data_IF_366864961623
#
_entry.id   IF_366864961623
#
_cell.length_a   1.000
_cell.length_b   1.000
_cell.length_c   1.000
_cell.angle_alpha   90.00
_cell.angle_beta   90.00
_cell.angle_gamma   90.00
#
_symmetry.space_group_name_H-M   'P 1'
#
loop_
_entity.id
_entity.type
_entity.pdbx_description
1 polymer ?
#
# COMPACT_ATOMS: atom_id res chain seq x y z
N UNK A 1 0.80 -0.81 0.53
CA UNK A 1 -0.29 -2.17 0.70
C UNK A 1 0.18 -3.15 0.40
N UNK A 2 -0.39 -4.53 1.31
CA UNK A 2 0.29 -5.60 0.75
C UNK A 2 -1.59 -6.24 0.26
N UNK A 3 -1.13 -6.96 -0.67
CA UNK A 3 -2.08 -7.93 -1.53
C UNK A 3 -2.58 -8.69 0.18
N UNK A 4 -3.60 -9.33 0.39
CA UNK A 4 -4.03 -10.82 1.27
C UNK A 4 -5.49 -11.49 0.73
N UNK A 5 -5.44 -12.41 1.32
CA UNK A 5 -6.61 -13.24 1.15
C UNK A 5 -7.82 -12.80 1.94
N UNK A 6 -9.00 -12.94 1.53
CA UNK A 6 -10.60 -11.95 1.52
C UNK A 6 -10.40 -12.25 3.34
N UNK A 7 -10.88 -10.72 3.96
CA UNK A 7 -11.44 -10.34 5.64
C UNK A 7 -9.97 -10.46 5.74
N UNK A 8 -8.81 -10.36 5.66
CA UNK A 8 -7.49 -10.27 6.07
C UNK A 8 -7.29 -11.08 7.58
N UNK A 9 -7.03 -12.25 6.95
CA UNK A 9 -6.98 -13.84 8.32
C UNK A 9 -5.69 -13.49 9.08
N UNK A 10 -4.70 -12.91 8.24
CA UNK A 10 -3.16 -12.70 8.87
C UNK A 10 -3.10 -11.48 9.43
N UNK A 11 -4.42 -10.28 9.66
CA UNK A 11 -4.02 -9.04 10.61
C UNK A 11 -3.74 -9.61 11.55
N UNK A 12 -4.06 -10.73 12.49
CA UNK A 12 -3.78 -11.02 14.11
C UNK A 12 -2.30 -11.39 13.92
N UNK A 13 -1.47 -11.36 12.84
CA UNK A 13 -0.03 -11.55 13.24
C UNK A 13 0.88 -9.89 13.11
N UNK A 14 0.09 -9.43 12.53
CA UNK A 14 0.50 -7.42 12.85
C UNK A 14 -0.08 -7.09 14.18
N UNK A 15 -1.31 -7.74 15.04
CA UNK A 15 -1.77 -7.35 16.03
C UNK A 15 -0.55 -8.08 17.20
N UNK A 16 -0.53 -9.53 16.98
CA UNK A 16 0.72 -10.25 17.84
C UNK A 16 2.04 -9.24 18.07
N UNK A 17 2.43 -8.52 16.69
CA UNK A 17 3.43 -7.40 16.53
C UNK A 17 3.40 -6.82 17.44
N UNK A 18 1.96 -6.13 18.25
CA UNK A 18 1.81 -4.80 19.06
C UNK A 18 1.24 -3.30 18.16
N UNK A 19 0.98 -4.33 16.61
CA UNK A 19 0.13 -2.62 15.77
C UNK A 19 -1.34 -2.91 16.40
N UNK A 20 -1.90 -1.81 16.48
CA UNK A 20 -2.81 -1.21 16.17
C UNK A 20 -3.77 -1.53 14.50
N UNK A 21 -4.88 -2.16 14.70
CA UNK A 21 -5.50 -1.90 13.01
C UNK A 21 -6.72 -1.01 13.19
N UNK A 22 -6.46 0.21 12.57
CA UNK A 22 -7.45 0.65 12.89
C UNK A 22 -9.42 0.08 12.24
N UNK A 23 -10.05 0.53 12.89
CA UNK A 23 -11.24 -0.44 13.30
C UNK A 23 -12.46 -0.03 12.11
N UNK A 24 -12.14 0.44 11.03
CA UNK A 24 -12.62 0.91 9.98
C UNK A 24 -12.42 -0.09 8.72
N UNK A 25 -13.60 -0.62 8.01
CA UNK A 25 -13.37 -1.54 7.10
C UNK A 25 -13.59 -0.12 6.03
N UNK A 26 -12.41 -0.33 5.05
CA UNK A 26 -12.65 0.43 3.92
C UNK A 26 -12.77 -0.51 2.53
N UNK A 27 -13.99 -0.18 2.28
CA UNK A 27 -14.78 -0.68 1.05
C UNK A 27 -14.07 -0.16 -0.36
N UNK A 28 -13.81 -0.19 -1.96
CA UNK A 28 -13.12 0.07 -2.92
C UNK A 28 -14.58 0.21 -3.79
N UNK A 29 -15.53 0.67 -3.59
CA UNK A 29 -16.50 0.87 -4.63
C UNK A 29 -15.82 0.98 -6.34
N UNK A 30 -16.38 0.27 -6.66
CA UNK A 30 -16.10 0.22 -8.17
C UNK A 30 -14.24 -0.48 -8.71
N UNK A 31 -13.98 -0.78 -7.28
CA UNK A 31 -12.50 -1.69 -7.31
C UNK A 31 -12.93 -3.44 -7.22
N UNK A 32 -14.02 -3.67 -6.42
CA UNK A 32 -14.50 -4.56 -6.06
C UNK A 32 -13.34 -5.20 -4.96
N UNK A 33 -12.76 -4.20 -3.91
CA UNK A 33 -11.92 -4.96 -2.64
C UNK A 33 -12.27 -3.97 -1.60
N UNK A 34 -12.17 -4.59 -1.02
CA UNK A 34 -11.80 -4.02 0.67
C UNK A 34 -10.66 -4.08 1.37
N UNK A 35 -10.10 -3.13 2.86
CA UNK A 35 -9.07 -3.23 3.16
C UNK A 35 -9.30 -2.41 4.67
N UNK A 36 -8.08 -3.06 5.62
CA UNK A 36 -8.17 -2.82 6.63
C UNK A 36 -6.74 -2.07 6.72
N UNK A 37 -6.45 -0.90 8.10
CA UNK A 37 -5.35 -0.10 7.76
C UNK A 37 -4.30 -0.41 9.37
N UNK A 38 -3.11 -0.14 8.91
CA UNK A 38 -2.46 0.53 9.99
C UNK A 38 -1.52 1.81 9.86
N UNK A 39 -2.13 2.67 10.83
CA UNK A 39 -1.87 3.95 10.79
C UNK A 39 -0.91 4.46 11.09
N UNK A 40 0.05 5.30 10.61
CA UNK A 40 1.23 5.77 11.26
C UNK A 40 1.00 7.61 11.28
N UNK A 41 1.81 8.37 11.45
CA UNK A 41 1.88 9.71 11.77
C UNK A 41 1.73 10.65 10.64
N UNK A 42 2.25 9.83 9.11
CA UNK A 42 2.09 10.25 8.00
C UNK A 42 2.05 9.18 6.72
N UNK A 43 1.68 8.30 7.14
CA UNK A 43 1.60 7.05 6.39
C UNK A 43 0.47 6.24 6.97
N UNK A 44 0.06 4.80 6.17
CA UNK A 44 -0.20 4.14 6.80
C UNK A 44 0.24 2.84 5.65
N UNK A 45 0.37 1.56 6.43
CA UNK A 45 0.58 0.13 6.05
C UNK A 45 -1.43 -0.54 5.63
N UNK A 46 -1.40 -0.54 3.93
CA UNK A 46 -2.96 -1.21 3.91
C UNK A 46 -2.60 -3.20 3.67
N UNK A 47 -3.76 -3.41 4.58
CA UNK A 47 -3.85 -4.93 4.01
C UNK A 47 -5.58 -5.13 3.22
N UNK A 48 -5.01 -5.64 1.90
CA UNK A 48 -6.21 -5.10 0.96
C UNK A 48 -6.36 -6.61 -0.04
N UNK A 49 -7.79 -6.92 0.02
CA UNK A 49 -8.24 -7.93 -0.58
C UNK A 49 -9.06 -7.87 -1.99
N UNK A 50 -9.74 -9.06 -2.47
CA UNK A 50 -10.97 -8.83 -3.35
C UNK A 50 -12.00 -9.07 -2.16
N UNK A 51 -12.61 -8.28 -2.53
CA UNK A 51 -13.92 -8.62 -1.82
C UNK A 51 -15.29 -8.61 -3.08
N UNK A 52 -16.05 -9.83 -2.89
CA UNK A 52 -16.67 -10.02 -3.57
C UNK A 52 -18.15 -9.33 -3.69
N UNK A 53 -18.67 -8.61 -2.18
CA UNK A 53 -19.93 -7.77 -1.81
C UNK A 53 -19.44 -6.59 -2.82
N UNK A 54 -18.16 -6.43 -2.98
CA UNK A 54 -18.00 -4.95 -3.40
C UNK A 54 -18.17 -4.85 -5.00
N UNK A 55 -19.08 -4.13 -5.47
CA UNK A 55 -19.26 -3.79 -6.97
C UNK A 55 -18.00 -3.97 -7.13
N UNK A 56 -18.23 -4.07 -8.63
CA UNK A 56 -16.27 -3.85 -9.92
C UNK A 56 -17.84 -2.80 -10.99
N UNK A 57 -16.99 -1.77 -10.86
CA UNK A 57 -17.22 -0.78 -11.94
C UNK A 57 -16.63 -1.33 -13.54
N UNK A 58 -17.91 -1.27 -14.39
CA UNK A 58 -17.68 -1.49 -15.99
C UNK A 58 -16.05 -0.73 -16.65
N UNK A 59 -15.10 -1.70 -16.74
CA UNK A 59 -13.59 -1.43 -17.26
C UNK A 59 -12.62 -1.85 -16.46
N UNK A 60 -13.39 -2.03 -14.46
CA UNK A 60 -12.12 -2.24 -13.89
C UNK A 60 -11.99 -3.85 -13.65
N UNK A 61 -12.62 -4.67 -14.31
CA UNK A 61 -12.63 -6.28 -13.73
C UNK A 61 -10.80 -7.22 -13.60
N UNK A 62 -10.46 -6.00 -14.90
CA UNK A 62 -8.96 -6.26 -14.64
C UNK A 62 -8.57 -6.05 -13.50
N UNK A 63 -8.96 -4.78 -12.99
CA UNK A 63 -8.26 -4.49 -11.64
C UNK A 63 -8.19 -5.20 -9.98
N UNK A 64 -9.90 -6.17 -10.18
CA UNK A 64 -10.16 -6.95 -9.25
C UNK A 64 -9.46 -8.28 -9.50
N UNK A 65 -9.21 -8.70 -10.77
CA UNK A 65 -8.91 -9.84 -10.59
C UNK A 65 -7.12 -10.03 -10.45
N UNK A 66 -7.02 -8.72 -10.62
CA UNK A 66 -5.54 -8.35 -10.09
C UNK A 66 -5.19 -8.88 -8.40
N UNK A 67 -5.90 -8.31 -7.81
CA UNK A 67 -6.20 -8.49 -6.31
C UNK A 67 -6.26 -9.77 -5.38
N UNK A 68 -6.76 -10.79 -6.53
CA UNK A 68 -6.53 -12.34 -6.19
C UNK A 68 -5.35 -12.87 -6.73
N UNK A 69 -4.77 -12.46 -7.58
CA UNK A 69 -3.29 -12.87 -8.17
C UNK A 69 -2.38 -12.69 -7.29
N UNK A 70 -2.20 -11.15 -6.75
CA UNK A 70 -1.30 -10.63 -5.88
C UNK A 70 -1.76 -11.59 -4.48
N UNK A 71 -3.35 -11.47 -3.83
CA UNK A 71 -3.41 -12.16 -2.47
C UNK A 71 -1.99 -13.57 -2.79
N UNK A 72 -2.70 -14.41 -3.93
CA UNK A 72 -2.16 -15.86 -4.14
C UNK A 72 -0.49 -16.05 -4.35
N UNK A 73 0.28 -14.88 -4.23
CA UNK A 73 1.43 -14.40 -4.83
C UNK A 73 2.91 -15.73 -4.48
N UNK A 74 2.39 -16.55 -3.66
CA UNK A 74 3.13 -17.32 -3.70
C UNK A 74 3.11 -18.44 -4.95
N UNK A 75 1.85 -18.82 -5.29
CA UNK A 75 1.48 -19.25 -6.49
C UNK A 75 1.51 -18.65 -7.39
N UNK A 76 1.23 -17.64 -7.79
CA UNK A 76 0.85 -17.01 -8.76
C UNK A 76 1.94 -16.55 -9.02
N UNK A 77 2.73 -16.11 -8.67
CA UNK A 77 4.72 -15.48 -8.71
C UNK A 77 4.27 -13.91 -8.85
N UNK A 78 3.11 -13.36 -8.54
CA UNK A 78 3.00 -12.03 -8.77
C UNK A 78 3.07 -11.55 -7.57
N UNK A 79 3.53 -9.85 -7.54
CA UNK A 79 3.78 -9.51 -5.79
C UNK A 79 2.76 -8.90 -5.65
N UNK A 80 3.09 -9.48 -4.09
CA UNK A 80 1.83 -9.05 -3.06
C UNK A 80 2.10 -7.67 -2.63
N UNK A 81 2.37 -6.31 -3.20
CA UNK A 81 2.78 -5.34 -3.10
C UNK A 81 2.15 -4.52 -3.47
N UNK A 82 1.37 -2.69 -3.38
CA UNK A 82 1.26 -2.00 -4.05
C UNK A 82 1.93 -0.79 -3.46
N UNK A 83 1.96 0.15 -4.34
CA UNK A 83 2.50 1.18 -3.57
C UNK A 83 1.89 2.39 -4.07
N UNK A 84 1.15 3.24 -3.07
CA UNK A 84 0.50 4.38 -3.34
C UNK A 84 1.74 5.51 -2.90
N UNK A 85 1.90 6.48 -3.82
CA UNK A 85 2.62 7.76 -3.96
C UNK A 85 2.03 8.90 -4.02
N UNK A 86 2.52 9.90 -3.57
CA UNK A 86 1.99 11.53 -3.46
C UNK A 86 2.79 11.97 -4.55
N UNK A 87 2.85 13.03 -5.72
CA UNK A 87 3.70 13.71 -6.30
C UNK A 87 4.50 14.85 -5.40
N UNK A 88 5.59 15.05 -5.54
CA UNK A 88 6.06 15.91 -4.76
C UNK A 88 5.71 17.51 -5.71
N UNK A 89 5.94 18.82 -4.43
CA UNK A 89 5.09 19.81 -5.03
C UNK A 89 5.63 20.53 -6.34
N UNK A 90 7.11 20.06 -6.47
CA UNK A 90 7.71 20.98 -7.62
C UNK A 90 7.16 19.67 -9.39
N UNK A 91 6.74 18.24 -8.76
CA UNK A 91 7.09 17.11 -10.18
C UNK A 91 6.31 17.70 -11.05
N UNK A 92 6.83 17.37 -12.53
CA UNK A 92 6.10 17.90 -13.90
C UNK A 92 4.66 16.75 -13.55
N UNK A 93 3.51 17.11 -14.26
CA UNK A 93 2.59 16.37 -14.30
C UNK A 93 2.49 15.38 -15.31
N UNK A 94 3.73 15.57 -15.90
CA UNK A 94 3.72 13.92 -16.86
C UNK A 94 4.40 12.96 -15.94
N UNK A 95 3.98 11.63 -16.13
CA UNK A 95 5.25 10.57 -15.72
C UNK A 95 5.98 9.76 -17.15
N UNK A 96 6.75 9.51 -16.65
CA UNK A 96 7.71 8.88 -17.49
C UNK A 96 7.33 7.36 -17.90
N UNK A 97 6.69 6.99 -17.54
CA UNK A 97 5.68 5.92 -17.80
C UNK A 97 4.13 6.18 -18.36
N UNK A 98 3.44 5.05 -19.33
CA UNK A 98 2.33 5.10 -19.48
C UNK A 98 1.37 4.94 -18.11
N UNK A 99 0.56 5.58 -18.18
CA UNK A 99 -0.59 5.44 -16.92
C UNK A 99 -1.73 5.83 -17.59
N UNK A 100 -2.60 4.98 -16.61
CA UNK A 100 -4.56 5.04 -16.81
C UNK A 100 -4.82 5.85 -15.55
N UNK A 101 -5.90 7.22 -16.07
CA UNK A 101 -6.50 7.55 -15.00
C UNK A 101 -7.81 6.49 -14.45
N UNK A 102 -7.90 6.71 -13.44
CA UNK A 102 -9.13 6.21 -12.72
C UNK A 102 -9.59 6.92 -11.72
N UNK A 103 -10.98 7.07 -11.79
CA UNK A 103 -12.18 7.93 -10.99
C UNK A 103 -13.03 6.77 -10.30
N UNK A 104 -13.45 6.98 -8.75
CA UNK A 104 -14.31 6.19 -8.72
C UNK A 104 -15.51 6.97 -8.34
N UNK A 105 -16.81 6.93 -7.82
CA UNK A 105 -17.35 7.74 -7.86
C UNK A 105 -17.57 8.30 -6.06
N UNK A 106 -16.87 7.81 -5.48
CA UNK A 106 -16.96 7.99 -3.99
C UNK A 106 -15.73 9.32 -3.77
N UNK A 107 -14.70 9.46 -5.15
CA UNK A 107 -13.92 10.34 -4.98
C UNK A 107 -14.31 12.00 -5.05
N UNK A 108 -13.44 12.68 -4.32
CA UNK A 108 -14.15 14.27 -4.69
C UNK A 108 -13.97 14.62 -6.50
N UNK A 109 -14.71 15.59 -6.64
CA UNK A 109 -14.54 15.57 -8.43
C UNK A 109 -13.27 15.92 -9.29
N UNK A 110 -12.16 16.22 -7.95
CA UNK A 110 -10.84 16.92 -8.72
C UNK A 110 -10.21 15.61 -8.55
N UNK A 111 -10.45 14.71 -7.55
CA UNK A 111 -9.66 13.65 -7.05
C UNK A 111 -9.62 12.41 -8.46
N UNK A 112 -8.21 11.77 -8.46
CA UNK A 112 -8.24 10.34 -9.42
C UNK A 112 -7.00 9.94 -8.86
N UNK A 113 -6.58 8.46 -9.57
CA UNK A 113 -5.66 8.10 -9.31
C UNK A 113 -5.03 7.52 -10.93
N UNK A 114 -3.79 8.09 -10.85
CA UNK A 114 -2.87 8.08 -12.16
C UNK A 114 -2.34 6.25 -11.62
N UNK A 115 -2.96 5.53 -12.00
CA UNK A 115 -2.52 3.89 -11.96
C UNK A 115 -1.40 3.19 -13.23
N UNK A 116 -0.26 2.97 -12.95
CA UNK A 116 0.72 3.16 -13.79
C UNK A 116 0.28 1.68 -14.95
N UNK A 117 0.36 1.87 -15.71
CA UNK A 117 -0.57 1.05 -16.67
C UNK A 117 0.65 -0.32 -16.72
N UNK A 118 -0.23 -1.51 -16.73
CA UNK A 118 0.59 -2.82 -16.76
C UNK A 118 1.22 -3.51 -17.89
N UNK A 119 2.37 -2.66 -18.04
CA UNK A 119 3.02 -3.88 -18.92
C UNK A 119 3.75 -5.11 -18.64
N UNK A 120 3.44 -4.91 -17.10
CA UNK A 120 4.40 -5.83 -16.25
C UNK A 120 3.35 -6.17 -15.01
N UNK A 121 3.11 -7.48 -15.55
CA UNK A 121 1.95 -8.77 -14.81
C UNK A 121 2.39 -8.87 -13.26
N UNK A 122 4.29 -9.01 -12.89
CA UNK A 122 4.45 -9.50 -12.02
C UNK A 122 5.03 -8.33 -10.50
N UNK A 123 4.99 -7.23 -11.43
CA UNK A 123 5.48 -6.47 -10.21
C UNK A 123 4.58 -5.76 -9.52
N UNK A 124 4.91 -4.61 -8.79
CA UNK A 124 3.96 -4.26 -7.66
C UNK A 124 3.46 -3.26 -8.67
N UNK A 125 2.30 -3.17 -7.99
CA UNK A 125 1.14 -2.03 -8.40
C UNK A 125 1.28 -1.09 -7.71
N UNK A 126 1.51 0.42 -8.62
CA UNK A 126 2.31 1.52 -8.69
C UNK A 126 0.78 2.57 -8.77
N UNK A 127 0.12 3.20 -7.89
CA UNK A 127 -0.46 4.42 -8.31
C UNK A 127 0.36 5.51 -7.71
N UNK A 128 -0.07 6.70 -8.67
CA UNK A 128 -0.27 8.24 -8.02
C UNK A 128 -1.11 8.51 -7.60
N UNK A 129 -2.22 9.21 -6.54
CA UNK A 129 -3.03 10.10 -5.93
C UNK A 129 -2.59 11.55 -6.51
N UNK A 130 -4.04 12.57 -7.10
CA UNK A 130 -3.87 13.19 -7.72
C UNK A 130 -3.15 14.73 -6.47
N UNK A 131 -3.54 15.45 -6.76
CA UNK A 131 -2.80 16.62 -5.74
C UNK A 131 -3.97 16.85 -5.05
N UNK A 132 -5.27 17.21 -5.36
CA UNK A 132 -6.24 17.21 -4.22
C UNK A 132 -6.22 16.10 -3.51
N UNK A 133 -5.95 14.54 -3.61
CA UNK A 133 -6.00 13.71 -2.94
C UNK A 133 -4.95 14.15 -2.21
N UNK A 134 -3.68 14.10 -2.52
CA UNK A 134 -2.74 14.48 -2.07
C UNK A 134 -2.19 16.06 -0.87
N UNK A 135 -2.99 16.80 -1.47
CA UNK A 135 -2.90 18.35 -0.76
C UNK A 135 -2.35 18.45 0.76
N UNK A 136 -1.56 18.58 0.48
CA UNK A 136 -0.31 18.85 1.99
C UNK A 136 -1.48 19.88 3.20
N UNK A 137 -2.31 20.92 2.51
CA UNK A 137 -3.53 21.87 2.83
C UNK A 137 -4.85 20.96 3.27
N UNK A 138 -5.31 20.02 2.48
CA UNK A 138 -6.49 19.40 2.73
C UNK A 138 -6.12 18.51 3.28
N UNK A 139 -5.24 17.21 2.80
CA UNK A 139 -4.97 16.30 3.87
C UNK A 139 -4.21 16.24 4.67
N UNK A 140 -3.65 17.07 5.19
CA UNK A 140 -3.27 17.28 6.35
C UNK A 140 -4.12 17.59 7.44
N UNK A 141 -5.21 18.75 7.09
CA UNK A 141 -6.20 19.14 7.67
C UNK A 141 -7.34 17.84 7.97
N UNK A 142 -7.36 16.77 7.30
CA UNK A 142 -8.41 15.79 6.70
C UNK A 142 -7.95 15.16 8.02
N UNK A 143 -6.08 14.85 7.78
CA UNK A 143 -5.65 13.84 8.63
C UNK A 143 -5.49 14.26 9.91
N UNK A 144 -5.31 15.23 9.99
CA UNK A 144 -5.23 15.74 11.94
C UNK A 144 -6.45 15.79 12.25
N UNK A 145 -7.69 16.33 11.50
CA UNK A 145 -9.35 16.26 12.42
C UNK A 145 -9.19 14.25 12.41
N UNK A 146 -8.77 13.29 11.65
CA UNK A 146 -9.06 12.30 11.70
C UNK A 146 -8.03 11.84 12.84
N UNK A 147 -7.18 12.15 12.79
CA UNK A 147 -6.12 11.90 14.28
C UNK A 147 -6.81 12.43 15.46
N UNK A 148 -7.50 13.65 15.51
CA UNK A 148 -8.15 14.21 16.55
C UNK A 148 -9.45 13.23 16.64
N UNK A 149 -9.84 12.53 15.95
CA UNK A 149 -11.38 11.73 16.00
C UNK A 149 -10.97 10.86 16.58
N UNK A 150 -9.67 10.13 16.10
CA UNK A 150 -9.49 8.36 16.46
C UNK A 150 -7.65 8.26 17.04
N UNK A 151 -7.87 9.43 17.58
CA UNK A 151 -6.22 9.30 17.88
C UNK A 151 -5.65 7.87 18.69
N UNK A 152 -5.92 6.71 19.13
CA UNK A 152 -6.08 5.58 19.35
C UNK A 152 -5.35 4.74 18.10
N UNK A 153 -5.68 5.03 17.11
CA UNK A 153 -5.73 4.34 15.55
C UNK A 153 -3.96 4.55 15.84
N UNK A 154 -3.37 5.68 15.97
CA UNK A 154 -1.91 5.98 16.10
C UNK A 154 -1.14 5.84 16.99
N UNK A 155 -1.70 5.15 18.22
CA UNK A 155 -1.19 4.50 19.34
C UNK A 155 -0.70 3.06 19.12
N UNK A 156 0.62 2.81 18.74
CA UNK A 156 0.39 1.19 18.71
C UNK A 156 1.32 0.62 19.95
N UNK A 157 0.38 -0.50 20.69
CA UNK A 157 1.40 -1.04 22.15
C UNK A 157 2.43 -1.04 21.89
N UNK A 158 3.22 -0.96 20.77
CA UNK A 158 4.69 -1.24 20.45
C UNK A 158 5.22 -0.46 20.51
N UNK A 159 4.64 1.09 20.76
CA UNK A 159 5.39 2.45 20.56
C UNK A 159 5.70 3.00 19.09
N UNK A 160 5.41 2.32 17.89
CA UNK A 160 6.02 2.12 16.76
C UNK A 160 4.60 4.15 16.50
N UNK A 161 5.75 5.06 15.79
CA UNK A 161 5.01 6.13 14.86
C UNK A 161 5.34 6.75 13.80
N UNK A 162 5.95 5.94 13.26
CA UNK A 162 6.40 6.75 11.66
C UNK A 162 7.24 5.60 11.06
N UNK A 163 6.96 5.69 9.49
CA UNK A 163 7.73 4.77 8.93
C UNK A 163 9.05 5.56 8.32
N UNK A 164 9.83 5.24 8.29
CA UNK A 164 10.96 6.25 8.03
C UNK A 164 12.11 5.87 7.08
N UNK A 165 12.13 3.76 6.74
CA UNK A 165 12.31 3.65 5.43
C UNK A 165 11.79 2.11 5.16
N UNK A 166 11.54 2.03 3.84
CA UNK A 166 11.29 0.98 3.22
C UNK A 166 11.97 0.07 2.27
N UNK A 167 12.44 -1.17 2.38
CA UNK A 167 12.79 -1.94 1.53
C UNK A 167 11.91 -3.13 0.65
N UNK A 168 12.02 -2.91 -0.74
CA UNK A 168 11.91 -4.05 -1.04
C UNK A 168 12.07 -5.07 -1.74
N UNK A 169 11.87 -6.27 -1.42
CA UNK A 169 12.91 -7.20 -2.01
C UNK A 169 12.60 -7.93 -2.95
N UNK A 170 12.71 -8.07 -4.40
CA UNK A 170 12.24 -9.01 -5.21
C UNK A 170 13.23 -9.95 -6.09
N UNK A 171 11.90 -10.83 -6.37
CA UNK A 171 12.50 -12.04 -6.90
C UNK A 171 13.35 -11.21 -8.35
N UNK A 172 14.58 -12.18 -8.76
CA UNK A 172 14.98 -11.72 -10.17
C UNK A 172 14.32 -11.70 -11.22
N UNK A 173 13.12 -12.56 -11.24
CA UNK A 173 12.29 -12.98 -12.45
C UNK A 173 11.15 -11.82 -12.49
N UNK A 174 11.24 -11.26 -11.81
CA UNK A 174 10.25 -10.00 -11.19
C UNK A 174 10.93 -8.94 -10.86
N UNK A 175 11.74 -8.68 -11.85
CA UNK A 175 12.63 -7.08 -11.81
C UNK A 175 12.36 -6.66 -13.08
N UNK A 176 10.99 -5.41 -12.51
CA UNK A 176 9.84 -5.27 -13.86
C UNK A 176 10.10 -3.76 -13.89
N UNK A 177 9.73 -3.22 -14.97
CA UNK A 177 9.53 -1.44 -14.90
C UNK A 177 9.18 -1.05 -14.22
N UNK A 178 8.22 -1.28 -13.12
CA UNK A 178 7.77 -0.94 -11.79
C UNK A 178 8.51 -1.00 -10.95
N UNK A 179 9.40 -1.71 -10.68
CA UNK A 179 9.98 -2.34 -9.82
C UNK A 179 11.43 -0.91 -9.86
N UNK A 180 11.62 -0.74 -11.30
CA UNK A 180 13.09 -0.09 -11.73
C UNK A 180 12.77 1.61 -11.42
N UNK A 181 11.22 1.84 -12.05
CA UNK A 181 10.73 3.42 -11.69
C UNK A 181 10.29 3.59 -10.39
N UNK A 182 10.27 2.44 -9.40
CA UNK A 182 10.01 2.65 -8.03
C UNK A 182 11.40 3.08 -7.49
N UNK A 183 12.50 2.52 -7.95
CA UNK A 183 13.86 2.89 -7.62
C UNK A 183 14.11 4.46 -8.01
N UNK A 184 13.60 4.74 -8.81
CA UNK A 184 14.18 5.98 -9.22
C UNK A 184 13.66 7.14 -8.84
N UNK A 185 11.99 6.91 -8.31
CA UNK A 185 11.31 8.06 -8.65
C UNK A 185 10.69 7.60 -7.01
N UNK A 186 10.75 7.04 -6.27
CA UNK A 186 10.20 7.04 -4.74
C UNK A 186 11.28 7.15 -3.88
N UNK A 187 11.09 7.22 -2.69
CA UNK A 187 12.20 6.70 -1.24
C UNK A 187 12.19 4.83 -1.10
N UNK A 188 11.53 3.95 -1.96
CA UNK A 188 11.56 2.81 -1.53
C UNK A 188 12.52 2.24 -2.00
N UNK A 189 13.22 1.59 -1.43
CA UNK A 189 14.93 0.57 -1.46
C UNK A 189 14.86 -1.08 -2.27
N UNK A 190 15.55 -0.77 -2.94
CA UNK A 190 15.32 -1.94 -3.70
C UNK A 190 16.43 -3.30 -3.36
N UNK A 191 16.05 -4.82 -3.41
CA UNK A 191 16.87 -5.11 -3.34
C UNK A 191 16.74 -6.74 -3.95
N UNK A 192 17.52 -7.67 -4.50
CA UNK A 192 17.49 -8.62 -5.19
C UNK A 192 17.28 -9.55 -4.16
N UNK A 193 16.32 -10.56 -4.22
CA UNK A 193 16.13 -11.72 -3.76
C UNK A 193 15.48 -13.06 -3.98
N UNK A 194 15.34 -14.50 -3.38
CA UNK A 194 14.80 -15.24 -4.04
C UNK A 194 13.41 -15.00 -3.98
N UNK A 195 12.60 -14.97 -2.70
CA UNK A 195 11.08 -14.09 -3.04
C UNK A 195 10.38 -12.80 -2.56
N UNK A 196 9.26 -12.23 -2.74
CA UNK A 196 9.01 -11.20 -2.47
C UNK A 196 9.11 -11.00 -0.58
N UNK A 197 9.46 -9.56 -0.21
CA UNK A 197 9.55 -9.49 0.90
C UNK A 197 9.80 -7.77 1.22
N UNK A 198 8.92 -7.22 2.29
CA UNK A 198 9.08 -5.96 2.57
C UNK A 198 9.45 -5.67 3.97
N UNK A 199 10.42 -4.92 3.98
CA UNK A 199 11.17 -4.16 5.04
C UNK A 199 10.68 -2.93 5.82
N UNK A 200 10.05 -2.95 6.87
CA UNK A 200 9.55 -1.31 7.34
C UNK A 200 10.29 -1.20 8.53
N UNK A 201 11.47 0.05 8.29
CA UNK A 201 11.85 0.90 9.50
C UNK A 201 10.95 1.68 10.42
N UNK A 202 10.61 1.22 11.47
CA UNK A 202 9.73 2.26 11.82
C UNK A 202 10.62 3.46 12.65
N UNK A 203 10.06 4.67 13.15
CA UNK A 203 10.98 5.75 14.11
C UNK A 203 13.07 5.28 14.17
N UNK A 204 12.94 4.96 12.74
CA UNK A 204 14.83 4.86 12.86
C UNK A 204 15.11 3.41 12.99
N UNK A 205 14.74 2.78 13.68
CA UNK A 205 14.77 1.27 14.71
C UNK A 205 15.20 1.55 16.20
N UNK A 206 15.19 2.61 16.73
CA UNK A 206 15.80 2.99 17.37
C UNK A 206 15.18 2.37 19.04
N UNK A 207 14.59 1.31 18.85
CA UNK A 207 13.77 -0.09 20.22
C UNK A 207 15.25 -0.97 19.38
N UNK A 208 15.59 -1.59 18.76
CA UNK A 208 16.63 -2.48 18.02
C UNK A 208 15.81 -3.61 18.26
N UNK A 209 14.54 -3.64 17.72
CA UNK A 209 13.58 -5.01 17.79
C UNK A 209 13.65 -4.99 16.60
N UNK A 210 13.74 -6.78 16.27
CA UNK A 210 13.00 -7.02 14.80
C UNK A 210 11.87 -7.67 15.05
N UNK A 211 10.25 -7.62 13.92
CA UNK A 211 9.25 -8.52 13.93
C UNK A 211 8.75 -9.16 12.51
N UNK A 212 9.59 -10.29 13.06
CA UNK A 212 9.53 -11.18 11.40
C UNK A 212 8.39 -11.81 11.31
N UNK A 213 7.08 -11.24 10.69
CA UNK A 213 5.97 -11.49 10.36
C UNK A 213 5.68 -12.98 8.67
N UNK A 214 6.95 -13.17 8.49
CA UNK A 214 6.73 -14.49 7.88
C UNK A 214 6.52 -15.58 8.57
N UNK A 215 6.05 -16.87 7.56
CA UNK A 215 5.85 -17.02 6.41
C UNK A 215 4.10 -16.23 5.98
N UNK A 216 3.45 -16.18 7.22
CA UNK A 216 1.58 -15.31 7.21
C UNK A 216 1.86 -14.25 6.13
N UNK A 217 2.52 -12.88 6.19
CA UNK A 217 3.15 -11.92 6.02
C UNK A 217 4.28 -11.57 5.20
N UNK A 218 4.46 -11.29 3.90
CA UNK A 218 6.08 -11.18 3.64
C UNK A 218 6.52 -9.57 4.08
N UNK A 219 6.85 -9.64 5.11
CA UNK A 219 6.94 -8.41 5.63
C UNK A 219 8.03 -8.58 7.18
N UNK A 220 8.43 -7.57 7.22
CA UNK A 220 9.37 -7.37 8.60
C UNK A 220 9.77 -6.08 8.42
N UNK A 221 9.29 -6.32 10.25
CA UNK A 221 9.20 -4.65 11.00
C UNK A 221 10.93 -4.61 11.82
N UNK A 222 11.70 -3.30 11.36
CA UNK A 222 12.61 -2.98 12.40
C UNK A 222 12.48 -1.46 13.06
N UNK A 223 12.11 -2.02 14.79
CA UNK A 223 11.52 -0.89 15.73
C UNK A 223 12.66 -0.34 16.15
#
# INVERSE_FOLDING_TARGET
MIHVSPGAPDRAALEGAGFRIAPELHQHEGQGSASIMVEFADSFLELAWRDEQVRVAPGLEIVATRYQKQADWRESGWSPFGVGMRRRPAAPDSFPVPTKRVRAEWMEPDAFLDILAPGDTLGPRLWVVSASMAANGRAESAGERHRLASPENFQHPNGARRITRVRMFVPSRSRTQAAAMLARHSAVEFSAAKEWRLEVTLDDGVQHVTRDLRPRLPLVFHL
#
